data_IF_249692744151
#
_entry.id   IF_249692744151
#
_cell.length_a   1.000
_cell.length_b   1.000
_cell.length_c   1.000
_cell.angle_alpha   90.00
_cell.angle_beta   90.00
_cell.angle_gamma   90.00
#
_symmetry.space_group_name_H-M   'P 1'
#
loop_
_entity.id
_entity.type
_entity.pdbx_description
1 polymer ?
#
# COMPACT_ATOMS: atom_id res chain seq x y z
N UNK A 1 -41.22 21.35 -31.25
CA UNK A 1 -39.92 19.91 -31.64
C UNK A 1 -38.74 20.39 -30.33
N UNK A 2 -39.02 19.36 -29.27
CA UNK A 2 -38.36 19.69 -28.02
C UNK A 2 -37.39 19.07 -28.52
N UNK A 3 -35.91 19.63 -28.87
CA UNK A 3 -34.79 18.58 -28.64
C UNK A 3 -33.97 18.38 -26.97
N UNK A 4 -34.66 17.01 -26.88
CA UNK A 4 -34.01 16.54 -26.08
C UNK A 4 -32.26 16.42 -25.60
N UNK A 5 -31.56 17.52 -24.88
CA UNK A 5 -30.02 17.15 -24.83
C UNK A 5 -30.11 16.29 -23.72
N UNK A 6 -29.75 14.67 -23.91
CA UNK A 6 -29.11 14.11 -22.98
C UNK A 6 -27.66 14.71 -22.88
N UNK A 7 -27.61 14.86 -21.34
CA UNK A 7 -26.22 14.71 -21.41
C UNK A 7 -25.60 13.66 -21.09
N UNK A 8 -24.72 13.71 -21.92
CA UNK A 8 -23.75 12.51 -21.50
C UNK A 8 -22.59 12.82 -20.87
N UNK A 9 -22.86 12.24 -19.92
CA UNK A 9 -22.19 11.96 -18.86
C UNK A 9 -21.10 11.21 -18.89
N UNK A 10 -19.84 11.42 -19.28
CA UNK A 10 -18.64 10.42 -19.33
C UNK A 10 -18.76 9.88 -18.42
N UNK A 11 -18.42 8.65 -18.81
CA UNK A 11 -18.15 7.44 -17.94
C UNK A 11 -16.84 7.95 -17.04
N UNK A 12 -16.58 7.82 -15.78
CA UNK A 12 -15.35 8.11 -14.82
C UNK A 12 -14.52 7.43 -15.53
N UNK A 13 -12.83 8.28 -15.24
CA UNK A 13 -11.79 7.37 -16.31
C UNK A 13 -11.22 5.79 -15.28
N UNK A 14 -12.08 5.86 -13.87
CA UNK A 14 -11.66 4.74 -12.92
C UNK A 14 -12.59 3.74 -13.79
N UNK A 15 -13.49 3.59 -14.52
CA UNK A 15 -14.42 2.09 -14.83
C UNK A 15 -13.50 1.29 -15.78
N UNK A 16 -11.99 2.08 -16.39
CA UNK A 16 -11.19 0.76 -17.32
C UNK A 16 -10.45 0.56 -16.27
N UNK A 17 -10.56 0.80 -15.35
CA UNK A 17 -9.32 -0.66 -13.56
C UNK A 17 -10.67 -1.39 -13.66
N UNK A 18 -10.60 -3.11 -13.84
CA UNK A 18 -11.21 -3.77 -14.18
C UNK A 18 -10.13 -5.10 -13.35
N UNK A 19 -10.66 -5.74 -12.45
CA UNK A 19 -9.73 -6.67 -11.14
C UNK A 19 -9.03 -7.59 -12.37
N UNK A 20 -7.87 -7.86 -12.55
CA UNK A 20 -8.09 -9.26 -12.82
C UNK A 20 -8.13 -10.61 -12.24
N UNK A 21 -7.31 -11.74 -13.13
CA UNK A 21 -7.73 -12.94 -12.72
C UNK A 21 -7.01 -12.85 -10.83
N UNK A 22 -5.94 -12.92 -10.66
CA UNK A 22 -5.80 -12.79 -9.28
C UNK A 22 -6.11 -12.23 -7.99
N UNK A 23 -7.13 -11.69 -8.44
CA UNK A 23 -7.96 -10.63 -7.55
C UNK A 23 -9.79 -11.36 -7.39
N UNK A 24 -9.30 -12.40 -7.84
CA UNK A 24 -10.70 -14.09 -7.71
C UNK A 24 -10.32 -14.76 -7.44
N UNK A 25 -10.79 -15.84 -6.31
CA UNK A 25 -10.74 -17.24 -6.31
C UNK A 25 -10.75 -18.19 -7.03
N UNK A 26 -9.37 -18.76 -6.79
CA UNK A 26 -9.38 -20.16 -8.11
C UNK A 26 -9.38 -21.55 -7.61
N UNK A 27 -10.37 -22.20 -8.24
CA UNK A 27 -10.22 -23.97 -7.92
C UNK A 27 -8.79 -24.48 -7.37
N UNK A 28 -8.51 -24.81 -6.27
CA UNK A 28 -7.54 -25.31 -5.95
C UNK A 28 -6.67 -24.44 -5.12
N UNK A 29 -6.87 -23.50 -5.18
CA UNK A 29 -5.92 -22.32 -4.52
C UNK A 29 -6.06 -22.73 -2.70
N UNK A 30 -5.87 -22.90 -1.74
CA UNK A 30 -5.74 -23.09 -0.51
C UNK A 30 -5.88 -21.97 -0.56
N UNK A 31 -6.77 -21.79 0.87
CA UNK A 31 -7.58 -20.24 1.15
C UNK A 31 -7.25 -20.15 2.54
N UNK A 32 -6.50 -18.68 2.63
CA UNK A 32 -6.03 -18.29 3.72
C UNK A 32 -7.46 -17.85 4.56
N UNK A 33 -6.81 -17.69 6.43
CA UNK A 33 -7.89 -17.50 6.99
C UNK A 33 -7.77 -15.77 7.79
N UNK A 34 -8.75 -15.43 7.38
CA UNK A 34 -8.98 -13.78 8.60
C UNK A 34 -9.53 -13.80 9.78
N UNK A 35 -9.04 -13.38 10.34
CA UNK A 35 -9.03 -12.98 11.73
C UNK A 35 -9.44 -11.72 12.09
N UNK A 36 -10.24 -11.85 13.34
CA UNK A 36 -10.73 -10.02 13.37
C UNK A 36 -12.13 -10.15 12.94
N UNK A 37 -12.36 -8.46 13.34
CA UNK A 37 -11.61 -7.54 13.76
C UNK A 37 -11.25 -7.69 15.47
N UNK A 38 -9.98 -7.88 15.43
CA UNK A 38 -9.17 -7.65 16.70
C UNK A 38 -9.59 -5.85 17.23
N UNK A 39 -9.53 -5.29 18.61
CA UNK A 39 -9.15 -4.15 18.81
C UNK A 39 -7.80 -3.98 19.47
N UNK A 40 -6.67 -3.04 19.36
CA UNK A 40 -5.49 -2.52 19.66
C UNK A 40 -5.68 -1.05 20.27
N UNK A 41 -5.73 -1.20 21.71
CA UNK A 41 -5.62 0.22 22.39
C UNK A 41 -4.26 0.69 22.37
N UNK A 42 -3.90 1.78 22.63
CA UNK A 42 -2.79 2.60 22.52
C UNK A 42 -2.30 3.70 23.84
N UNK A 43 -1.07 3.58 23.69
CA UNK A 43 -0.18 4.39 24.89
C UNK A 43 -0.04 5.47 23.94
N UNK A 44 0.64 5.21 22.87
CA UNK A 44 1.43 6.15 21.84
C UNK A 44 -0.02 7.06 21.34
N UNK A 45 -0.68 6.74 21.30
CA UNK A 45 -2.12 7.68 21.00
C UNK A 45 -3.33 7.31 22.49
N UNK A 46 -2.97 8.33 23.30
CA UNK A 46 -3.87 7.87 24.73
C UNK A 46 -5.02 8.02 24.41
N UNK A 47 -6.06 7.27 24.99
CA UNK A 47 -7.67 6.92 24.84
C UNK A 47 -8.14 6.63 23.54
N UNK A 48 -7.02 6.24 22.40
CA UNK A 48 -7.63 5.71 21.14
C UNK A 48 -7.76 4.07 21.42
N UNK A 49 -8.82 3.48 20.47
CA UNK A 49 -8.56 2.11 19.91
C UNK A 49 -9.22 2.19 18.53
N UNK A 50 -8.26 0.93 18.05
CA UNK A 50 -8.06 0.34 16.68
C UNK A 50 -8.53 -0.74 16.39
N UNK A 51 -9.51 -0.94 15.21
CA UNK A 51 -9.54 -2.20 14.54
C UNK A 51 -8.51 -2.73 13.81
N UNK A 52 -8.22 -4.04 13.73
CA UNK A 52 -7.32 -4.50 13.12
C UNK A 52 -7.95 -6.00 12.42
N UNK A 53 -7.66 -6.32 11.66
CA UNK A 53 -7.81 -8.00 10.82
C UNK A 53 -6.13 -8.50 10.66
N UNK A 54 -6.21 -9.94 11.06
CA UNK A 54 -5.00 -10.58 10.56
C UNK A 54 -5.58 -11.63 9.48
N UNK A 55 -4.87 -11.83 8.36
CA UNK A 55 -4.57 -12.77 7.29
C UNK A 55 -3.57 -13.97 7.31
N UNK A 56 -3.93 -14.71 7.73
CA UNK A 56 -2.80 -16.16 7.36
C UNK A 56 -2.79 -17.18 6.46
N UNK A 57 -1.88 -17.01 5.74
CA UNK A 57 -2.10 -18.10 4.57
C UNK A 57 -1.77 -19.63 4.86
N UNK A 58 -3.13 -20.45 4.27
CA UNK A 58 -3.09 -21.58 4.19
C UNK A 58 -1.69 -22.44 4.31
N UNK A 59 -0.45 -21.78 3.96
CA UNK A 59 0.80 -22.34 3.71
C UNK A 59 1.81 -21.70 5.19
N UNK A 60 1.23 -21.05 6.17
CA UNK A 60 1.76 -20.71 6.80
C UNK A 60 2.07 -21.71 7.75
N UNK A 61 3.70 -22.17 8.28
CA UNK A 61 3.97 -22.89 8.95
C UNK A 61 4.77 -22.31 10.41
N UNK A 62 4.08 -22.52 11.52
CA UNK A 62 4.53 -21.92 12.66
C UNK A 62 6.36 -21.95 13.21
N UNK A 63 6.48 -23.27 12.46
CA UNK A 63 8.09 -23.75 12.89
C UNK A 63 8.93 -22.83 11.54
N UNK A 64 8.50 -21.85 10.83
CA UNK A 64 8.82 -21.34 9.72
C UNK A 64 8.96 -19.63 9.90
N UNK A 65 9.69 -18.92 10.25
CA UNK A 65 9.12 -17.68 9.93
C UNK A 65 8.97 -16.93 8.93
N UNK A 66 7.47 -16.24 9.08
CA UNK A 66 6.98 -15.81 7.80
C UNK A 66 7.05 -14.28 7.67
N UNK A 67 7.57 -13.98 6.44
CA UNK A 67 6.98 -11.97 5.85
C UNK A 67 5.72 -11.36 6.79
N UNK A 68 5.85 -10.33 6.72
CA UNK A 68 5.04 -9.53 7.43
C UNK A 68 4.74 -8.28 6.26
N UNK A 69 2.93 -8.43 6.27
CA UNK A 69 2.98 -6.85 5.42
C UNK A 69 1.88 -6.33 5.97
N UNK A 70 1.61 -5.11 6.57
CA UNK A 70 1.15 -4.10 7.24
C UNK A 70 0.23 -3.28 6.14
N UNK A 71 -1.14 -3.35 6.19
CA UNK A 71 -1.97 -2.33 5.39
C UNK A 71 -2.62 -1.33 6.14
N UNK A 72 -2.54 0.08 5.85
CA UNK A 72 -3.29 1.20 6.28
C UNK A 72 -4.59 1.24 5.92
N UNK A 73 -5.84 2.23 6.53
CA UNK A 73 -7.37 1.52 6.56
C UNK A 73 -7.39 -0.03 6.01
N UNK A 74 -7.25 -0.60 7.08
CA UNK A 74 -7.11 -1.93 6.80
C UNK A 74 -8.53 -2.62 5.84
N UNK A 75 -9.44 -1.47 6.51
CA UNK A 75 -11.31 -2.73 6.03
C UNK A 75 -11.62 -2.30 4.50
N UNK A 76 -10.28 -1.38 3.86
CA UNK A 76 -10.71 -1.37 2.52
C UNK A 76 -9.71 -2.64 1.77
N UNK A 77 -8.79 -3.11 2.12
CA UNK A 77 -8.02 -4.01 1.60
C UNK A 77 -8.14 -5.42 2.10
N UNK A 78 -8.96 -5.61 3.31
CA UNK A 78 -9.45 -6.68 4.06
C UNK A 78 -10.70 -7.28 3.41
N UNK A 79 -11.55 -6.73 2.43
CA UNK A 79 -12.98 -6.65 2.11
C UNK A 79 -12.69 -7.35 0.79
N UNK A 80 -13.10 -8.22 0.58
CA UNK A 80 -13.05 -9.48 -0.35
C UNK A 80 -14.26 -8.73 -1.76
N UNK A 81 -14.60 -8.05 -0.91
CA UNK A 81 -15.95 -7.48 -2.40
C UNK A 81 -15.22 -5.83 -2.41
N UNK A 82 -14.25 -5.33 -1.94
CA UNK A 82 -13.56 -4.26 -2.21
C UNK A 82 -12.71 -4.16 -3.46
N UNK A 83 -12.37 -3.07 -3.95
CA UNK A 83 -11.06 -2.69 -5.40
C UNK A 83 -9.98 -3.46 -5.10
N UNK A 84 -9.17 -3.83 -3.51
CA UNK A 84 -7.63 -4.15 -3.35
C UNK A 84 -8.38 -6.18 -2.73
N UNK A 85 -8.43 -6.75 -2.10
CA UNK A 85 -8.99 -8.00 -2.37
C UNK A 85 -7.71 -8.55 -1.67
N UNK A 86 -6.99 -7.90 -0.93
CA UNK A 86 -5.67 -8.58 -0.73
C UNK A 86 -6.14 -10.16 -0.24
N UNK A 87 -6.85 -10.57 0.47
CA UNK A 87 -6.67 -12.13 1.24
C UNK A 87 -6.44 -12.71 0.21
N UNK A 88 -7.55 -12.61 -0.86
CA UNK A 88 -7.69 -13.31 -2.02
C UNK A 88 -6.83 -13.56 -3.33
N UNK A 89 -6.08 -12.26 -3.30
CA UNK A 89 -5.01 -11.74 -4.19
C UNK A 89 -3.39 -12.86 -3.36
N UNK A 90 -3.29 -12.73 -2.59
CA UNK A 90 -2.60 -13.32 -1.46
C UNK A 90 -2.54 -14.69 -1.71
N UNK A 91 -3.51 -15.57 -1.02
CA UNK A 91 -4.05 -16.98 -1.18
C UNK A 91 -3.47 -16.90 -2.78
N UNK A 92 -3.44 -16.59 -4.19
CA UNK A 92 -3.27 -16.49 -5.43
C UNK A 92 -1.53 -16.46 -5.54
N UNK A 93 -1.16 -15.47 -4.83
CA UNK A 93 0.47 -15.23 -5.18
C UNK A 93 1.59 -16.27 -4.54
N UNK A 94 1.08 -16.66 -2.94
CA UNK A 94 1.92 -17.19 -3.02
C UNK A 94 1.47 -18.64 -3.01
N UNK A 95 0.72 -19.13 -3.73
CA UNK A 95 0.11 -20.52 -4.12
C UNK A 95 0.82 -20.92 -4.99
N UNK A 96 1.28 -19.79 -5.68
CA UNK A 96 2.36 -19.39 -7.44
C UNK A 96 3.70 -19.46 -6.66
N UNK A 97 3.80 -19.04 -5.67
CA UNK A 97 5.04 -18.78 -5.23
C UNK A 97 5.44 -17.34 -5.66
N UNK A 98 4.62 -16.21 -6.46
CA UNK A 98 5.40 -15.21 -6.90
C UNK A 98 5.56 -14.22 -5.90
N UNK A 99 5.08 -14.72 -4.06
CA UNK A 99 5.62 -13.56 -2.95
C UNK A 99 5.75 -14.83 -2.04
N UNK A 100 6.52 -14.51 -0.99
CA UNK A 100 6.49 -15.64 0.21
C UNK A 100 5.47 -15.78 0.75
N UNK A 101 5.61 -16.88 1.67
CA UNK A 101 4.19 -17.14 3.09
C UNK A 101 4.24 -15.60 3.68
N UNK A 102 3.23 -14.83 3.31
CA UNK A 102 3.47 -13.31 4.66
C UNK A 102 1.74 -13.35 5.15
N UNK A 103 2.36 -13.29 6.24
CA UNK A 103 0.91 -12.87 7.34
C UNK A 103 0.49 -11.49 6.70
N UNK A 104 -0.55 -10.61 6.18
CA UNK A 104 -1.32 -9.95 5.99
C UNK A 104 -1.87 -8.95 7.39
N UNK A 105 -1.75 -7.96 8.01
CA UNK A 105 -2.62 -7.45 8.60
C UNK A 105 -3.13 -5.89 8.41
N UNK A 106 -4.18 -5.79 8.91
CA UNK A 106 -4.76 -4.63 8.30
C UNK A 106 -5.33 -3.85 9.23
N UNK A 107 -5.27 -2.81 9.79
CA UNK A 107 -5.17 -1.74 10.13
C UNK A 107 -6.33 -0.59 9.96
N UNK A 108 -7.13 0.10 10.68
CA UNK A 108 -7.99 1.16 10.58
C UNK A 108 -7.05 2.34 11.46
N UNK A 109 -7.14 3.35 11.39
CA UNK A 109 -6.70 4.48 12.10
C UNK A 109 -7.70 4.34 13.48
N UNK A 110 -6.67 5.31 14.84
CA UNK A 110 -7.63 5.30 15.78
C UNK A 110 -9.11 6.64 16.14
N UNK A 111 -9.51 5.46 17.16
CA UNK A 111 -10.64 6.33 17.70
C UNK A 111 -10.79 6.56 18.74
N UNK A 112 -11.57 7.58 19.48
CA UNK A 112 -11.77 7.90 20.65
C UNK A 112 -13.06 7.54 21.47
N UNK A 113 -13.58 7.08 22.14
CA UNK A 113 -15.25 6.68 22.42
C UNK A 113 -15.94 7.71 22.34
N UNK A 114 -16.13 9.12 21.72
CA UNK A 114 -16.66 9.90 21.25
C UNK A 114 -16.56 10.21 19.54
N UNK A 115 -15.49 9.45 18.87
CA UNK A 115 -15.42 9.21 17.46
C UNK A 115 -15.96 8.37 17.03
N UNK A 116 -15.96 7.90 15.48
CA UNK A 116 -16.68 6.87 14.64
C UNK A 116 -15.45 6.76 14.17
N UNK A 117 -15.44 4.95 14.38
CA UNK A 117 -14.88 4.11 13.22
C UNK A 117 -14.72 4.24 12.02
N UNK A 118 -13.95 3.77 11.48
CA UNK A 118 -13.59 4.18 9.77
C UNK A 118 -14.43 2.79 9.05
N UNK A 119 -15.33 3.46 8.28
CA UNK A 119 -16.07 2.12 7.49
C UNK A 119 -15.93 2.36 5.83
N UNK A 120 -16.47 1.39 5.19
CA UNK A 120 -16.35 1.03 3.71
C UNK A 120 -16.34 2.76 2.56
N UNK A 121 -17.73 3.35 3.56
CA UNK A 121 -18.17 4.76 2.84
C UNK A 121 -17.48 5.67 2.83
N UNK A 122 -16.06 5.95 3.87
CA UNK A 122 -15.89 6.87 3.89
C UNK A 122 -14.36 6.57 4.16
N UNK A 123 -13.44 7.90 4.52
CA UNK A 123 -11.74 8.04 4.68
C UNK A 123 -11.77 8.01 5.95
N UNK A 124 -12.44 8.39 7.05
CA UNK A 124 -12.38 8.83 8.34
C UNK A 124 -11.77 9.75 9.14
N UNK A 125 -11.60 11.04 7.77
CA UNK A 125 -10.47 11.66 8.34
C UNK A 125 -10.95 13.15 9.10
N UNK A 126 -12.63 13.22 9.30
CA UNK A 126 -13.46 13.86 9.63
C UNK A 126 -13.90 13.44 11.47
N UNK A 127 -14.08 11.98 11.21
CA UNK A 127 -14.54 11.38 11.89
C UNK A 127 -14.03 10.74 13.46
N UNK A 128 -12.37 10.46 12.89
CA UNK A 128 -11.75 9.66 13.42
C UNK A 128 -10.26 10.37 13.82
N UNK A 129 -9.38 9.80 14.19
CA UNK A 129 -7.93 10.39 14.30
C UNK A 129 -7.09 10.05 12.84
N UNK A 130 -7.63 9.17 11.90
CA UNK A 130 -6.73 9.03 11.20
C UNK A 130 -6.00 10.26 10.33
N UNK A 131 -6.63 11.33 10.16
CA UNK A 131 -5.75 12.61 10.15
C UNK A 131 -4.52 12.91 10.48
N UNK A 132 -4.99 12.87 11.71
CA UNK A 132 -3.44 12.90 13.13
C UNK A 132 -2.73 11.84 12.81
N UNK A 133 -2.93 10.52 12.87
CA UNK A 133 -2.37 9.75 12.95
C UNK A 133 -1.63 9.39 11.44
N UNK A 134 -2.47 9.51 10.27
CA UNK A 134 -1.55 8.71 9.06
C UNK A 134 -0.74 10.12 8.13
N UNK A 135 -0.87 11.38 8.79
CA UNK A 135 -0.38 12.47 7.94
C UNK A 135 1.01 13.39 8.49
N UNK A 136 0.68 12.95 10.57
CA UNK A 136 2.61 13.30 10.83
C UNK A 136 3.27 12.46 10.10
N UNK A 137 4.18 13.73 9.90
CA UNK A 137 6.00 13.28 9.75
C UNK A 137 7.19 12.70 10.57
N UNK A 138 6.01 12.44 11.96
CA UNK A 138 7.35 12.30 12.77
C UNK A 138 7.21 10.89 13.03
N UNK A 139 7.93 9.86 14.41
CA UNK A 139 7.93 9.03 14.86
C UNK A 139 6.58 8.53 15.25
N UNK A 140 6.38 8.82 15.80
CA UNK A 140 5.06 8.05 16.51
C UNK A 140 3.92 7.57 16.15
N UNK A 141 3.85 7.41 14.76
CA UNK A 141 2.27 5.78 14.35
C UNK A 141 3.78 5.55 14.42
N UNK A 142 4.99 5.06 14.02
CA UNK A 142 5.50 4.03 13.98
C UNK A 142 6.51 3.32 14.91
N UNK A 143 6.23 4.10 16.33
CA UNK A 143 5.80 3.63 17.49
C UNK A 143 4.79 2.73 18.07
N UNK A 144 3.93 3.16 17.26
CA UNK A 144 2.15 2.41 17.20
C UNK A 144 2.29 1.13 16.77
N UNK A 145 3.13 1.05 15.65
CA UNK A 145 2.92 0.16 14.95
C UNK A 145 4.73 -1.17 15.07
N UNK A 146 5.52 -0.75 15.53
CA UNK A 146 6.80 -1.12 16.21
C UNK A 146 6.61 -1.89 17.63
N UNK A 147 6.20 -0.83 18.55
CA UNK A 147 6.12 -0.66 20.05
C UNK A 147 4.88 -1.63 20.12
N UNK A 148 3.98 -1.31 19.99
CA UNK A 148 2.34 -1.92 20.56
C UNK A 148 1.62 -3.26 19.34
N UNK A 149 1.68 -2.92 18.42
CA UNK A 149 0.93 -3.85 17.23
C UNK A 149 1.97 -5.19 17.02
N UNK A 150 2.93 -5.13 16.31
CA UNK A 150 4.40 -5.92 16.18
C UNK A 150 4.78 -6.82 17.46
N UNK A 151 4.70 -6.92 18.56
CA UNK A 151 4.45 -6.78 19.91
C UNK A 151 3.21 -8.24 20.06
N UNK A 152 2.50 -6.95 19.52
CA UNK A 152 1.07 -8.14 20.16
C UNK A 152 1.19 -9.37 18.71
N UNK A 153 1.16 -9.05 17.62
CA UNK A 153 1.46 -9.98 16.83
C UNK A 153 2.45 -11.35 16.92
N UNK A 154 3.83 -10.74 17.41
CA UNK A 154 4.57 -11.87 17.44
C UNK A 154 4.08 -12.82 18.97
N UNK A 155 3.07 -12.64 19.64
CA UNK A 155 2.53 -13.45 20.88
C UNK A 155 2.10 -14.95 20.29
N UNK A 156 1.69 -14.71 19.14
CA UNK A 156 0.85 -15.50 18.20
C UNK A 156 1.19 -16.15 16.58
N UNK A 157 2.36 -15.49 16.28
CA UNK A 157 2.55 -15.48 14.75
C UNK A 157 4.56 -15.80 15.08
N UNK A 158 4.97 -16.61 14.44
CA UNK A 158 6.80 -16.45 14.04
C UNK A 158 6.76 -15.82 12.88
N UNK A 159 7.14 -14.20 13.68
CA UNK A 159 7.30 -13.26 12.05
C UNK A 159 8.77 -13.42 11.73
N UNK A 160 9.28 -13.47 10.83
CA UNK A 160 11.20 -12.97 10.04
C UNK A 160 11.41 -11.57 11.51
N UNK A 161 12.52 -11.70 11.69
CA UNK A 161 12.96 -10.56 12.21
C UNK A 161 13.62 -9.52 11.21
N UNK A 162 14.04 -10.39 10.01
CA UNK A 162 14.58 -9.19 9.46
C UNK A 162 13.66 -8.30 8.60
N UNK A 163 14.34 -7.13 8.35
CA UNK A 163 13.02 -5.67 7.76
C UNK A 163 12.91 -5.86 6.16
N UNK A 164 14.00 -6.89 5.94
CA UNK A 164 13.60 -7.09 4.36
C UNK A 164 12.02 -7.67 4.02
N UNK A 165 11.49 -8.55 5.20
CA UNK A 165 10.91 -9.15 5.09
C UNK A 165 9.57 -8.75 5.51
N UNK A 166 9.83 -7.41 5.52
CA UNK A 166 8.65 -6.38 5.93
C UNK A 166 8.13 -5.18 5.34
N UNK A 167 7.05 -5.50 5.16
CA UNK A 167 6.46 -4.43 3.97
C UNK A 167 5.04 -3.67 4.70
N UNK A 168 4.81 -2.54 4.16
CA UNK A 168 3.69 -1.82 4.62
C UNK A 168 3.45 -0.93 3.32
N UNK A 169 1.67 -0.99 3.24
CA UNK A 169 0.92 -0.45 2.15
C UNK A 169 -0.27 0.58 2.69
N UNK A 170 -0.97 1.65 1.92
CA UNK A 170 -2.09 1.72 1.93
C UNK A 170 -2.18 2.90 0.77
N UNK A 171 -3.29 4.06 0.62
CA UNK A 171 -4.06 4.52 -0.18
C UNK A 171 -3.90 5.99 0.54
N UNK A 172 -4.37 6.85 -0.05
CA UNK A 172 -3.93 8.58 0.10
C UNK A 172 -2.82 8.68 1.41
N UNK A 173 -4.02 9.06 2.29
CA UNK A 173 -3.28 9.77 4.15
C UNK A 173 -2.56 7.86 4.14
N UNK A 174 -3.45 7.05 4.10
CA UNK A 174 -2.72 5.79 4.21
C UNK A 174 -1.22 5.28 3.88
N UNK A 175 -1.57 5.76 2.90
CA UNK A 175 0.55 5.77 1.49
C UNK A 175 1.33 6.02 1.96
N UNK A 176 1.13 7.90 2.65
CA UNK A 176 2.19 8.78 3.16
C UNK A 176 2.39 8.60 4.36
N UNK A 177 1.62 7.95 5.54
CA UNK A 177 1.41 6.72 6.10
C UNK A 177 2.61 5.40 6.19
N UNK A 178 2.31 4.86 5.28
CA UNK A 178 3.23 3.61 5.58
C UNK A 178 4.59 4.19 4.80
N UNK A 179 4.85 4.79 3.81
CA UNK A 179 5.76 5.47 3.85
C UNK A 179 6.51 5.95 5.08
N UNK A 180 5.93 6.95 5.47
CA UNK A 180 6.36 7.38 6.86
C UNK A 180 7.21 6.51 7.80
N UNK A 181 6.41 5.34 8.20
CA UNK A 181 6.71 4.47 8.84
C UNK A 181 8.62 3.60 8.39
N UNK A 182 8.18 3.48 7.06
CA UNK A 182 9.58 2.87 7.01
C UNK A 182 10.96 3.81 6.64
N UNK A 183 10.34 4.92 6.27
CA UNK A 183 11.06 6.47 6.70
C UNK A 183 12.02 6.25 7.99
N UNK A 184 10.73 6.24 8.70
CA UNK A 184 11.59 6.18 10.30
C UNK A 184 12.31 5.19 10.64
N UNK A 185 11.54 3.93 10.36
CA UNK A 185 11.79 2.58 10.92
C UNK A 185 12.47 1.89 9.76
N UNK A 186 13.81 2.19 9.27
CA UNK A 186 14.09 1.39 7.63
C UNK A 186 14.69 0.28 8.48
N UNK A 187 15.03 0.16 9.87
CA UNK A 187 15.54 -0.90 10.80
C UNK A 187 14.31 -2.60 10.70
N UNK A 188 13.19 -1.84 10.67
CA UNK A 188 11.59 -2.61 10.46
C UNK A 188 11.23 -2.89 9.46
N UNK A 189 10.88 -2.11 8.56
CA UNK A 189 10.25 -2.06 7.61
C UNK A 189 10.92 -1.60 5.97
N UNK A 190 11.16 -2.25 5.28
CA UNK A 190 12.31 -1.49 3.75
C UNK A 190 11.43 -1.89 2.47
N UNK A 191 10.08 -2.03 1.97
CA UNK A 191 8.99 -2.28 1.11
C UNK A 191 7.75 -1.82 1.51
N UNK A 192 7.60 -0.84 0.64
CA UNK A 192 6.75 0.36 0.55
C UNK A 192 5.74 0.00 -0.65
N UNK A 193 4.13 0.04 -0.54
CA UNK A 193 3.44 0.01 -1.35
C UNK A 193 2.31 1.25 -0.87
N UNK A 194 2.79 2.50 -2.05
CA UNK A 194 1.64 3.84 -2.26
C UNK A 194 0.43 4.01 -3.00
N UNK A 195 -0.95 3.77 -3.05
CA UNK A 195 -1.46 4.27 -4.25
C UNK A 195 -2.47 5.40 -3.39
N UNK A 196 -2.24 6.03 -4.89
CA UNK A 196 -2.66 7.65 -4.63
C UNK A 196 -2.39 8.55 -3.60
N UNK A 197 -0.94 8.42 -3.46
CA UNK A 197 -0.62 8.77 -1.95
C UNK A 197 -0.43 10.44 -1.89
N UNK A 198 -1.02 10.70 -0.77
CA UNK A 198 -0.97 12.02 0.09
C UNK A 198 0.28 12.70 0.51
N UNK A 199 1.02 12.89 -0.54
CA UNK A 199 2.42 13.71 -0.66
C UNK A 199 2.43 15.05 -0.90
N UNK A 200 1.06 15.44 -0.30
CA UNK A 200 0.61 17.12 -0.75
C UNK A 200 0.48 17.95 1.07
N UNK A 201 0.09 18.72 0.99
CA UNK A 201 0.13 19.69 1.70
C UNK A 201 -1.05 19.68 3.10
N UNK A 202 -1.65 18.47 3.35
CA UNK A 202 -2.32 18.31 4.64
C UNK A 202 -1.68 18.58 5.65
N UNK A 203 -0.92 17.70 6.03
CA UNK A 203 0.15 18.41 7.32
C UNK A 203 0.77 18.61 6.48
N UNK A 204 1.72 18.99 5.77
CA UNK A 204 3.14 19.24 5.07
C UNK A 204 3.63 17.93 4.39
N UNK A 205 3.00 17.16 4.07
CA UNK A 205 3.89 15.86 3.33
C UNK A 205 4.23 16.13 1.67
N UNK A 206 4.16 17.36 1.32
CA UNK A 206 4.74 17.82 0.26
C UNK A 206 6.13 18.05 0.38
N UNK A 207 6.79 17.92 1.43
CA UNK A 207 8.32 18.32 1.75
C UNK A 207 8.68 16.98 1.94
N UNK A 208 8.59 15.58 1.71
CA UNK A 208 9.21 14.14 1.30
C UNK A 208 10.17 14.53 0.32
N UNK A 209 9.76 14.99 -1.02
CA UNK A 209 10.81 14.98 -2.05
C UNK A 209 11.94 16.05 -1.55
N UNK A 210 12.19 17.06 -0.97
CA UNK A 210 13.25 17.63 -0.68
C UNK A 210 13.93 16.63 0.56
N UNK A 211 12.82 16.41 1.44
CA UNK A 211 13.63 15.79 2.41
C UNK A 211 14.67 14.13 2.03
N UNK A 212 14.47 13.72 1.36
CA UNK A 212 14.75 12.73 0.50
C UNK A 212 16.39 12.85 -0.22
N UNK A 213 15.42 14.11 -1.07
CA UNK A 213 17.22 15.05 -1.74
C UNK A 213 18.46 14.97 -0.77
N UNK A 214 17.77 15.80 0.08
CA UNK A 214 19.05 16.22 1.62
C UNK A 214 19.24 15.59 2.48
N UNK A 215 18.67 13.82 2.29
CA UNK A 215 18.91 12.71 3.51
C UNK A 215 20.14 12.05 2.77
N UNK A 216 20.77 11.16 3.75
CA UNK A 216 21.63 10.01 3.01
C UNK A 216 20.08 9.02 2.67
N UNK A 217 20.63 7.93 1.51
CA UNK A 217 19.71 6.86 1.09
C UNK A 217 19.43 5.90 2.13
N UNK A 218 17.94 5.73 2.83
CA UNK A 218 17.43 4.88 3.34
C UNK A 218 17.46 3.44 2.41
N UNK A 219 17.37 1.96 3.21
CA UNK A 219 17.58 1.07 2.33
C UNK A 219 16.15 0.55 2.25
N UNK A 220 15.24 1.85 1.84
CA UNK A 220 13.63 0.77 1.20
C UNK A 220 13.87 0.90 -0.02
N UNK A 221 12.35 0.34 -0.32
CA UNK A 221 11.91 -0.13 -1.62
C UNK A 221 10.47 0.22 -1.86
N UNK A 222 10.04 1.17 -2.85
CA UNK A 222 8.83 2.17 -2.94
C UNK A 222 8.18 1.58 -4.36
N UNK A 223 6.96 1.20 -4.44
CA UNK A 223 5.65 1.30 -5.40
C UNK A 223 4.97 2.43 -5.61
N UNK A 224 5.22 3.60 -5.76
CA UNK A 224 3.82 4.42 -6.03
C UNK A 224 2.89 4.31 -7.33
N UNK A 225 2.02 4.25 -7.31
CA UNK A 225 0.68 4.46 -8.21
C UNK A 225 -0.27 5.78 -8.17
N UNK A 226 -0.63 6.32 -8.86
CA UNK A 226 -1.37 7.72 -8.79
C UNK A 226 -1.96 7.75 -10.21
N UNK A 227 -3.18 8.42 -10.39
CA UNK A 227 -3.98 8.86 -11.37
C UNK A 227 -4.02 10.24 -11.87
N UNK A 228 -3.79 10.39 -13.44
CA UNK A 228 -3.84 11.56 -14.01
C UNK A 228 -4.61 12.64 -13.57
N UNK A 229 -6.04 11.58 -13.60
CA UNK A 229 -7.41 12.86 -13.17
C UNK A 229 -7.58 12.83 -11.67
N UNK A 230 -6.02 12.08 -10.97
CA UNK A 230 -6.63 12.73 -9.05
C UNK A 230 -6.57 14.19 -8.78
N UNK A 231 -6.97 13.78 -7.77
CA UNK A 231 -6.96 15.82 -6.95
C UNK A 231 -5.90 16.68 -7.57
N UNK A 232 -5.88 17.91 -8.61
CA UNK A 232 -5.91 18.78 -9.16
C UNK A 232 -5.26 20.24 -8.49
N UNK A 233 -5.25 20.40 -7.23
CA UNK A 233 -3.92 21.29 -6.47
C UNK A 233 -5.62 22.47 -6.89
N UNK A 234 -6.65 22.55 -7.06
CA UNK A 234 -7.51 23.51 -7.07
C UNK A 234 -8.18 23.82 -5.37
N UNK A 235 -8.01 24.99 -5.16
CA UNK A 235 -8.29 25.76 -3.95
C UNK A 235 -9.12 26.82 -4.43
N UNK A 236 -10.46 26.75 -3.34
CA UNK A 236 -11.56 27.52 -3.47
C UNK A 236 -12.37 26.92 -4.99
N UNK A 237 -13.42 27.44 -4.87
CA UNK A 237 -14.22 27.23 -5.66
C UNK A 237 -15.15 27.77 -6.36
N UNK A 238 -15.41 27.94 -8.13
CA UNK A 238 -15.56 28.68 -9.65
C UNK A 238 -14.61 29.30 -9.61
N UNK A 239 -15.40 30.46 -10.89
CA UNK A 239 -13.72 31.50 -11.48
C UNK A 239 -12.77 31.96 -10.63
N UNK A 240 -12.49 32.14 -9.01
CA UNK A 240 -12.28 32.54 -8.41
C UNK A 240 -10.85 31.31 -7.78
N UNK A 241 -11.37 30.57 -7.80
CA UNK A 241 -10.28 28.89 -7.69
C UNK A 241 -8.76 28.96 -8.14
N UNK A 242 -7.97 28.73 -7.20
CA UNK A 242 -6.44 29.03 -7.63
C UNK A 242 -5.55 27.66 -7.53
N UNK A 243 -4.76 27.63 -8.65
CA UNK A 243 -4.13 26.33 -7.94
C UNK A 243 -2.51 26.36 -7.41
N UNK A 244 -3.27 25.97 -6.59
CA UNK A 244 -1.75 25.30 -5.51
C UNK A 244 -0.91 23.87 -6.06
N UNK A 245 0.06 24.30 -6.09
CA UNK A 245 0.93 22.79 -6.70
C UNK A 245 1.12 21.39 -5.61
N UNK A 246 1.24 22.54 -4.75
CA UNK A 246 1.27 21.32 -3.02
C UNK A 246 0.27 20.95 -2.56
N UNK A 247 -0.76 20.83 -3.38
CA UNK A 247 -2.12 20.40 -3.30
C UNK A 247 -2.67 19.83 -4.56
N UNK A 248 -1.50 19.18 -5.76
CA UNK A 248 -1.86 18.50 -6.57
C UNK A 248 -1.52 17.34 -6.19
N UNK A 249 -2.09 16.27 -6.43
CA UNK A 249 -1.68 14.53 -5.80
C UNK A 249 -0.91 13.84 -6.68
N UNK A 250 -1.13 14.12 -8.24
CA UNK A 250 -0.16 13.50 -9.33
C UNK A 250 0.83 14.21 -9.45
N UNK A 251 1.16 15.23 -9.13
CA UNK A 251 1.92 16.35 -9.22
C UNK A 251 3.30 15.94 -8.10
N UNK A 252 2.60 15.78 -7.12
CA UNK A 252 3.53 15.60 -5.87
C UNK A 252 4.07 14.25 -6.06
N UNK A 253 3.12 12.94 -6.49
CA UNK A 253 3.73 11.67 -6.50
C UNK A 253 5.03 11.52 -7.63
N UNK A 254 4.45 12.29 -8.57
CA UNK A 254 5.67 12.47 -9.67
C UNK A 254 6.77 12.87 -9.07
N UNK A 255 6.93 14.56 -8.58
CA UNK A 255 8.01 14.71 -7.22
C UNK A 255 8.46 13.54 -6.55
N UNK A 256 7.70 12.58 -6.09
CA UNK A 256 8.37 11.74 -5.05
C UNK A 256 9.18 10.67 -5.80
N UNK A 257 8.88 10.18 -6.95
CA UNK A 257 9.59 9.61 -7.81
C UNK A 257 10.53 9.97 -8.14
N UNK A 258 10.66 11.33 -8.71
CA UNK A 258 11.81 12.04 -9.51
C UNK A 258 13.27 12.34 -8.34
N UNK A 259 12.59 12.69 -6.73
CA UNK A 259 13.63 12.43 -5.55
C UNK A 259 13.85 11.39 -5.53
N UNK A 260 13.36 9.91 -5.53
CA UNK A 260 13.86 8.63 -4.99
C UNK A 260 14.34 8.53 -5.97
N UNK A 261 14.21 8.73 -7.19
CA UNK A 261 15.14 8.04 -8.78
C UNK A 261 16.38 8.85 -8.49
N UNK A 262 16.65 10.03 -8.09
CA UNK A 262 17.85 11.24 -7.81
C UNK A 262 18.52 10.39 -6.74
N UNK A 263 17.99 10.26 -5.98
CA UNK A 263 18.78 9.25 -4.70
C UNK A 263 19.12 7.26 -4.79
N UNK A 264 18.90 6.66 -5.92
CA UNK A 264 18.89 5.72 -6.15
C UNK A 264 18.68 5.11 -5.47
N UNK A 265 17.07 5.37 -5.21
CA UNK A 265 15.82 3.98 -4.38
C UNK A 265 15.82 3.14 -5.23
N UNK A 266 15.67 2.17 -4.80
CA UNK A 266 14.85 0.78 -5.39
C UNK A 266 13.76 1.62 -5.58
N UNK A 267 13.06 1.88 -6.79
CA UNK A 267 11.75 2.63 -7.35
C UNK A 267 11.25 2.45 -8.08
N UNK A 268 9.73 1.85 -8.65
CA UNK A 268 8.85 1.57 -9.46
C UNK A 268 7.63 2.44 -9.18
N UNK A 269 6.73 2.49 -10.42
CA UNK A 269 5.74 3.51 -10.69
C UNK A 269 4.84 3.19 -11.48
N UNK A 270 3.61 3.31 -11.25
CA UNK A 270 2.79 3.16 -12.56
C UNK A 270 1.63 4.53 -12.49
N UNK A 271 1.73 5.14 -13.42
CA UNK A 271 0.75 6.49 -13.53
C UNK A 271 -0.28 5.90 -14.68
N UNK A 272 -1.33 6.18 -14.67
CA UNK A 272 -2.86 5.71 -15.29
C UNK A 272 -3.79 7.21 -15.22
N UNK A 273 -4.58 6.94 -16.18
CA UNK A 273 -5.98 7.88 -16.13
C UNK A 273 -7.23 7.84 -14.52
N UNK A 274 -7.06 7.28 -13.81
CA UNK A 274 -7.38 7.32 -12.46
C UNK A 274 -7.44 8.35 -11.86
N UNK A 275 -8.75 8.50 -11.21
CA UNK A 275 -9.13 9.40 -9.69
C UNK A 275 -8.88 9.02 -8.78
N UNK A 276 -9.18 10.15 -7.32
CA UNK A 276 -8.77 9.34 -6.08
C UNK A 276 -9.85 8.61 -5.86
N UNK A 277 -9.26 7.20 -6.15
CA UNK A 277 -10.29 6.02 -5.87
C UNK A 277 -9.04 5.07 -5.65
N UNK A 278 -9.82 3.94 -5.20
CA UNK A 278 -9.03 2.54 -5.30
C UNK A 278 -8.82 1.95 -5.82
N UNK A 279 -9.79 2.00 -7.53
CA UNK A 279 -10.11 1.31 -8.75
C UNK A 279 -8.45 1.20 -9.11
N UNK A 280 -7.57 1.38 -9.57
CA UNK A 280 -6.58 1.60 -10.31
C UNK A 280 -5.82 1.13 -9.17
N UNK A 281 -4.93 1.34 -8.40
CA UNK A 281 -4.49 0.51 -7.11
C UNK A 281 -4.93 -1.01 -6.97
N UNK A 282 -6.25 -1.11 -6.87
CA UNK A 282 -6.67 -2.46 -6.83
C UNK A 282 -7.00 -3.28 -8.02
N UNK A 283 -6.39 -2.60 -9.11
CA UNK A 283 -6.15 -3.75 -10.70
C UNK A 283 -4.93 -4.01 -10.46
N UNK A 284 -4.16 -3.04 -9.94
CA UNK A 284 -2.61 -3.63 -10.32
C UNK A 284 -2.21 -3.71 -9.20
N UNK A 285 -2.58 -4.40 -8.05
CA UNK A 285 -2.20 -4.39 -6.66
C UNK A 285 -1.28 -6.31 -7.08
N UNK A 286 -1.60 -7.06 -8.07
CA UNK A 286 -0.80 -8.29 -7.87
C UNK A 286 0.32 -7.86 -8.51
N UNK A 287 0.48 -6.88 -9.79
CA UNK A 287 1.73 -6.38 -10.67
C UNK A 287 2.92 -6.13 -9.40
N UNK A 288 1.52 -4.96 -8.47
CA UNK A 288 2.91 -4.32 -7.67
C UNK A 288 3.52 -5.15 -6.36
N UNK A 289 2.94 -6.06 -5.88
CA UNK A 289 3.48 -6.94 -4.78
C UNK A 289 4.35 -8.00 -5.70
N UNK A 290 3.98 -8.46 -6.70
CA UNK A 290 5.48 -9.58 -7.88
C UNK A 290 6.85 -8.21 -7.85
N UNK A 291 5.93 -6.92 -8.06
CA UNK A 291 7.59 -6.47 -8.01
C UNK A 291 7.57 -5.69 -6.49
N UNK A 292 7.44 -6.07 -5.60
CA UNK A 292 7.97 -6.01 -4.62
C UNK A 292 8.84 -6.81 -3.71
N UNK A 293 7.85 -7.90 -3.90
CA UNK A 293 8.61 -9.18 -3.29
C UNK A 293 9.69 -9.92 -4.50
N UNK A 294 10.00 -9.22 -5.75
CA UNK A 294 10.51 -9.87 -7.11
C UNK A 294 12.09 -10.95 -6.27
N UNK A 295 12.83 -10.52 -5.29
CA UNK A 295 14.32 -10.74 -5.16
C UNK A 295 13.74 -11.83 -4.15
N UNK A 296 12.86 -12.52 -3.59
CA UNK A 296 12.41 -13.66 -2.35
C UNK A 296 13.04 -14.71 -3.18
N UNK A 297 13.66 -15.21 -2.01
CA UNK A 297 13.91 -17.10 -2.61
C UNK A 297 12.94 -18.10 -2.12
N UNK A 298 12.99 -18.57 -3.83
CA UNK A 298 11.56 -19.12 -3.71
C UNK A 298 11.26 -20.23 -2.72
N UNK A 299 12.67 -21.10 -2.07
CA UNK A 299 12.77 -22.19 -1.88
C UNK A 299 14.43 -21.73 -1.36
N UNK A 300 14.58 -22.75 -0.01
CA UNK A 300 15.74 -23.06 0.09
C UNK A 300 16.58 -24.25 -0.26
N UNK A 301 15.41 -24.98 -0.59
CA UNK A 301 15.57 -26.15 -1.35
C UNK A 301 16.41 -26.81 -2.83
N UNK A 302 17.87 -26.84 -3.05
CA UNK A 302 18.46 -27.36 -4.18
C UNK A 302 17.76 -27.30 -4.99
N UNK A 303 16.79 -28.38 -4.57
CA UNK A 303 15.97 -29.06 -5.95
C UNK A 303 15.02 -29.10 -6.35
N UNK A 304 14.54 -27.63 -5.74
CA UNK A 304 13.45 -26.82 -6.15
C UNK A 304 13.65 -26.18 -7.44
N UNK A 305 13.46 -26.75 -8.85
CA UNK A 305 13.56 -26.56 -10.32
C UNK A 305 12.57 -25.52 -10.49
N UNK A 306 11.30 -25.37 -9.77
CA UNK A 306 10.11 -24.45 -10.36
C UNK A 306 10.74 -22.65 -11.17
N UNK A 307 10.16 -22.81 -11.92
CA UNK A 307 10.27 -21.91 -12.24
C UNK A 307 9.61 -20.79 -11.91
N UNK A 308 10.20 -19.43 -11.63
CA UNK A 308 8.88 -18.27 -11.65
C UNK A 308 8.63 -17.53 -12.58
N UNK A 309 7.23 -18.00 -13.38
CA UNK A 309 6.57 -17.18 -14.39
C UNK A 309 6.61 -15.74 -13.72
N UNK A 310 7.43 -15.09 -14.43
CA UNK A 310 6.55 -13.32 -14.37
C UNK A 310 5.88 -13.04 -15.24
N UNK A 311 4.85 -13.05 -14.83
CA UNK A 311 3.66 -12.57 -16.05
C UNK A 311 3.99 -11.13 -16.81
N UNK A 312 4.87 -9.99 -16.43
CA UNK A 312 5.08 -9.38 -16.75
C UNK A 312 6.59 -8.97 -16.75
N UNK A 313 7.15 -8.97 -17.92
CA UNK A 313 8.67 -9.07 -18.16
C UNK A 313 9.52 -7.59 -17.19
N UNK A 314 10.28 -7.80 -16.31
CA UNK A 314 11.02 -6.63 -15.68
C UNK A 314 11.13 -5.29 -16.77
N UNK A 315 10.49 -4.19 -16.28
CA UNK A 315 11.23 -3.06 -17.00
C UNK A 315 13.24 -3.17 -17.14
N UNK A 316 13.33 -3.56 -16.53
CA UNK A 316 14.93 -3.98 -15.95
C UNK A 316 15.77 -5.15 -16.61
N UNK A 317 14.96 -6.15 -17.17
CA UNK A 317 15.53 -7.53 -17.69
C UNK A 317 15.92 -7.08 -19.23
N UNK A 318 17.03 -6.55 -19.24
CA UNK A 318 18.08 -6.07 -20.19
C UNK A 318 18.25 -7.74 -20.71
N UNK A 319 17.54 -8.37 -21.75
CA UNK A 319 17.86 -9.74 -22.32
C UNK A 319 19.65 -9.28 -22.47
N UNK A 320 20.51 -10.63 -21.52
CA UNK A 320 22.03 -10.30 -22.43
C UNK A 320 21.97 -10.13 -23.97
N UNK A 321 22.51 -9.58 -24.86
CA UNK A 321 22.55 -9.67 -26.33
C UNK A 321 23.61 -11.23 -26.50
N UNK A 322 22.70 -12.01 -27.46
CA UNK A 322 23.48 -13.53 -27.80
C UNK A 322 25.33 -13.03 -28.08
N UNK A 323 25.71 -13.63 -27.37
CA UNK A 323 27.21 -13.72 -27.64
C UNK A 323 27.24 -14.14 -29.36
N UNK A 324 28.29 -12.96 -30.06
CA UNK A 324 28.47 -13.11 -30.91
C UNK A 324 29.43 -14.13 -31.49
N UNK A 325 29.47 -15.42 -31.86
CA UNK A 325 30.38 -15.87 -32.28
C UNK A 325 31.41 -15.69 -33.35
#
# INVERSE_FOLDING_TARGET
>A
MLLNTAALFAASTDEIYVLGPDSAPHPGVPVGKVIGPETLASNVYPNTTRNYWIYVPAQYDPSKPACLMIFQDGHFFVDLKADYRIPTVFDNLIYRREMPVTIGVFINPGHTPDQTESTNSEWGDKTNNRRIEYNALDDKYSKLIVDELMPELKKHYNLSPNPEDHAIAGASSGAICAFTVAWQRPDQFRKVISTIGSFTNIMGGHVYPDLIRKSDPKPIRVFLEDGLNDNRGLRGKGPGATYDPTWDWHAQNIKMVAALTEKKYDVSYTWGLGTHSNKHGGAIMPEMLRWLWRDYPRTDDPKDASERGFLVPRPDAVTPAPAQK
#
